data_IF_622716525234
#
_entry.id   IF_622716525234
#
_cell.length_a   1.000
_cell.length_b   1.000
_cell.length_c   1.000
_cell.angle_alpha   90.00
_cell.angle_beta   90.00
_cell.angle_gamma   90.00
#
_symmetry.space_group_name_H-M   'P 1'
#
loop_
_entity.id
_entity.type
_entity.pdbx_description
1 polymer ?
#
# COMPACT_ATOMS: atom_id res chain seq x y z
N UNK A 1 -17.02 -9.60 25.42
CA UNK A 1 -16.05 -10.36 25.38
C UNK A 1 -15.15 -9.91 24.39
N UNK A 2 -14.41 -9.84 24.40
CA UNK A 2 -13.27 -8.86 23.46
C UNK A 2 -12.74 -9.58 22.04
N UNK A 3 -13.28 -9.86 20.96
CA UNK A 3 -12.90 -10.61 19.83
C UNK A 3 -12.05 -11.15 20.01
N UNK A 4 -11.14 -12.25 20.14
CA UNK A 4 -10.13 -12.70 19.15
C UNK A 4 -9.86 -12.85 18.02
N UNK A 5 -8.25 -11.60 17.47
CA UNK A 5 -7.52 -11.52 16.47
C UNK A 5 -7.27 -12.43 15.92
N UNK A 6 -7.27 -12.72 14.72
CA UNK A 6 -6.87 -13.40 13.72
C UNK A 6 -5.13 -13.34 13.69
N UNK A 7 -4.76 -14.62 13.22
CA UNK A 7 -3.08 -14.59 12.74
C UNK A 7 -2.74 -13.58 11.77
N UNK A 8 -3.52 -13.83 10.86
CA UNK A 8 -3.39 -12.60 10.04
C UNK A 8 -3.32 -10.60 10.46
N UNK A 9 -4.50 -10.63 11.44
CA UNK A 9 -4.49 -9.26 11.96
C UNK A 9 -3.52 -8.88 12.82
N UNK A 10 -2.96 -10.40 13.47
CA UNK A 10 -2.00 -10.29 14.63
C UNK A 10 -0.96 -10.30 14.12
N UNK A 11 -0.43 -10.65 12.62
CA UNK A 11 0.96 -10.16 11.26
C UNK A 11 0.52 -8.75 11.38
N UNK A 12 -0.24 -7.82 11.04
CA UNK A 12 -0.17 -6.39 10.64
C UNK A 12 -0.07 -5.46 12.04
N UNK A 13 -0.90 -5.68 13.20
CA UNK A 13 -0.48 -5.25 14.55
C UNK A 13 1.12 -5.49 14.60
N UNK A 14 1.78 -6.47 14.27
CA UNK A 14 2.93 -6.86 14.81
C UNK A 14 4.14 -5.74 13.34
N UNK A 15 2.93 -4.96 12.69
CA UNK A 15 3.70 -4.16 11.64
C UNK A 15 4.22 -2.85 12.41
N UNK A 16 3.03 -2.59 12.99
CA UNK A 16 2.89 -1.28 13.76
C UNK A 16 3.89 -1.43 15.01
N UNK A 17 3.74 -2.44 15.79
CA UNK A 17 5.18 -2.92 17.08
C UNK A 17 6.48 -2.76 16.32
N UNK A 18 7.20 -3.24 15.42
CA UNK A 18 7.98 -3.37 14.53
C UNK A 18 8.47 -1.71 14.35
N UNK A 19 7.35 -1.03 13.93
CA UNK A 19 7.97 0.43 13.62
C UNK A 19 7.94 0.60 14.89
N UNK A 20 7.05 1.28 15.77
CA UNK A 20 7.87 1.47 17.33
C UNK A 20 8.46 0.85 18.35
N UNK A 21 9.13 -0.28 17.91
CA UNK A 21 10.21 -0.86 18.76
C UNK A 21 11.39 -0.69 18.12
N UNK A 22 11.41 -0.02 17.06
CA UNK A 22 13.06 0.48 16.21
C UNK A 22 13.48 1.76 16.85
N UNK A 23 14.62 1.89 17.53
CA UNK A 23 15.06 3.00 18.23
C UNK A 23 15.42 4.38 17.64
N UNK A 24 15.90 3.44 15.94
CA UNK A 24 16.17 4.72 15.25
C UNK A 24 14.87 5.13 13.97
N UNK A 25 13.93 4.52 14.22
CA UNK A 25 12.62 5.34 13.33
C UNK A 25 11.62 6.31 14.49
N UNK A 26 11.64 7.50 14.21
CA UNK A 26 10.84 8.49 14.74
C UNK A 26 9.30 8.37 13.98
N UNK A 27 8.47 7.52 14.87
CA UNK A 27 7.01 7.30 14.62
C UNK A 27 6.30 8.47 15.03
N UNK A 28 6.03 9.78 14.07
CA UNK A 28 4.53 10.53 14.05
C UNK A 28 3.30 9.64 14.35
N UNK A 29 2.80 8.52 13.70
CA UNK A 29 1.72 8.05 14.54
C UNK A 29 1.75 6.84 13.78
N UNK A 30 0.97 5.56 14.86
CA UNK A 30 0.99 4.35 13.70
C UNK A 30 -0.39 4.16 14.43
N UNK A 31 -1.38 3.68 14.22
CA UNK A 31 -2.64 3.67 14.85
C UNK A 31 -3.69 2.39 13.80
N UNK A 32 -4.50 1.99 15.19
CA UNK A 32 -5.37 0.94 14.47
C UNK A 32 -6.76 1.37 14.57
N UNK A 33 -7.25 1.25 13.65
CA UNK A 33 -8.78 1.62 13.63
C UNK A 33 -9.70 1.07 14.41
N UNK A 34 -10.65 1.04 14.20
CA UNK A 34 -11.72 0.22 15.16
C UNK A 34 -11.75 -1.26 14.82
N UNK A 35 -12.40 -2.23 15.61
CA UNK A 35 -12.22 -3.72 15.25
C UNK A 35 -13.51 -3.27 14.69
N UNK A 36 -13.90 -3.94 13.58
CA UNK A 36 -15.49 -4.53 13.04
C UNK A 36 -15.97 -5.47 13.57
N UNK A 37 -16.49 -6.21 14.83
CA UNK A 37 -16.34 -7.38 15.60
C UNK A 37 -17.15 -8.16 14.85
N UNK A 38 -18.08 -7.76 13.89
CA UNK A 38 -19.13 -8.53 13.47
C UNK A 38 -19.18 -8.05 11.96
N UNK A 39 -18.11 -7.82 11.35
CA UNK A 39 -17.63 -7.84 10.02
C UNK A 39 -16.80 -9.17 9.32
N UNK A 40 -16.94 -10.08 9.82
CA UNK A 40 -16.44 -11.63 9.27
C UNK A 40 -16.54 -11.65 7.56
N UNK A 41 -15.21 -12.03 7.04
CA UNK A 41 -14.89 -12.46 5.72
C UNK A 41 -16.05 -13.27 4.71
N UNK A 42 -16.88 -13.94 4.78
CA UNK A 42 -17.98 -14.46 4.35
C UNK A 42 -18.52 -13.35 4.43
N UNK A 43 -19.30 -13.00 5.76
CA UNK A 43 -20.56 -11.91 5.40
C UNK A 43 -20.12 -10.74 5.02
N UNK A 44 -19.05 -9.81 4.49
CA UNK A 44 -18.88 -8.54 3.84
C UNK A 44 -19.00 -9.49 2.31
N UNK A 45 -17.93 -10.57 1.92
CA UNK A 45 -17.89 -10.63 0.15
C UNK A 45 -19.01 -11.02 0.14
N UNK A 46 -19.85 -11.56 1.00
CA UNK A 46 -21.84 -11.84 0.44
C UNK A 46 -22.51 -10.44 0.02
N UNK A 47 -21.96 -9.57 1.28
CA UNK A 47 -22.55 -7.80 1.19
C UNK A 47 -22.33 -7.25 -0.31
N UNK A 48 -20.92 -7.40 -0.34
CA UNK A 48 -20.32 -7.13 -1.52
C UNK A 48 -21.12 -7.90 -3.16
N UNK A 49 -21.47 -8.82 -3.07
CA UNK A 49 -21.94 -9.37 -4.49
C UNK A 49 -23.21 -9.06 -4.16
N UNK A 50 -24.00 -9.10 -2.74
CA UNK A 50 -25.42 -9.15 -2.79
C UNK A 50 -25.81 -7.55 -3.22
N UNK A 51 -25.45 -6.85 -2.67
CA UNK A 51 -25.77 -5.31 -2.24
C UNK A 51 -24.97 -4.63 -3.50
N UNK A 52 -23.51 -4.60 -3.79
CA UNK A 52 -22.95 -3.99 -4.39
C UNK A 52 -22.76 -4.78 -6.20
N UNK A 53 -23.23 -6.08 -6.48
CA UNK A 53 -23.03 -6.73 -7.46
C UNK A 53 -21.25 -7.14 -7.67
N UNK A 54 -20.72 -7.26 -6.59
CA UNK A 54 -18.84 -6.95 -6.63
C UNK A 54 -18.75 -8.45 -5.83
N UNK A 55 -18.56 -9.36 -7.04
CA UNK A 55 -17.83 -11.02 -6.78
C UNK A 55 -16.65 -10.92 -6.47
N UNK A 56 -16.34 -10.58 -5.21
CA UNK A 56 -14.73 -10.94 -5.76
C UNK A 56 -14.48 -12.56 -5.32
N UNK A 57 -12.74 -12.75 -5.42
CA UNK A 57 -12.25 -14.17 -5.49
C UNK A 57 -12.48 -14.52 -4.22
N UNK A 58 -12.59 -15.60 -3.77
CA UNK A 58 -13.17 -16.19 -2.24
C UNK A 58 -11.52 -16.44 -1.84
N UNK A 59 -10.43 -15.94 -2.47
CA UNK A 59 -8.76 -16.58 -1.70
C UNK A 59 -8.53 -15.21 -1.35
N UNK A 60 -9.81 -13.99 -1.46
CA UNK A 60 -8.93 -12.44 -0.72
C UNK A 60 -9.30 -12.73 0.48
N UNK A 61 -10.35 -13.49 1.04
CA UNK A 61 -10.97 -13.77 2.53
C UNK A 61 -9.85 -14.07 3.51
N UNK A 62 -8.51 -14.62 3.04
CA UNK A 62 -7.73 -15.14 3.92
C UNK A 62 -6.90 -14.13 4.25
N UNK A 63 -6.69 -12.36 3.56
CA UNK A 63 -6.29 -11.69 3.66
C UNK A 63 -7.51 -10.48 4.51
N UNK A 64 -8.40 -10.67 4.41
CA UNK A 64 -9.39 -10.04 4.96
C UNK A 64 -9.07 -9.80 6.88
N UNK A 65 -9.21 -8.23 6.69
CA UNK A 65 -8.53 -7.23 7.89
C UNK A 65 -9.71 -6.68 8.81
N UNK A 66 -10.36 -7.12 9.91
CA UNK A 66 -12.14 -6.44 10.62
C UNK A 66 -11.69 -5.15 11.02
N UNK A 67 -9.84 -4.73 11.15
CA UNK A 67 -9.95 -3.09 11.18
C UNK A 67 -10.71 -2.05 10.04
N UNK A 68 -10.99 -1.32 10.82
CA UNK A 68 -11.45 -0.53 9.38
C UNK A 68 -10.54 0.30 8.54
N UNK A 69 -9.25 0.46 9.44
CA UNK A 69 -8.18 0.85 8.63
C UNK A 69 -7.17 0.57 9.26
N UNK A 70 -5.67 0.83 9.15
CA UNK A 70 -4.33 0.41 9.48
C UNK A 70 -3.37 1.55 9.07
N UNK A 71 -2.64 2.92 9.62
CA UNK A 71 -1.64 3.50 9.81
C UNK A 71 -0.77 3.88 9.84
N UNK A 72 0.30 4.17 9.56
CA UNK A 72 1.45 4.91 10.14
C UNK A 72 2.45 5.31 8.97
N UNK A 73 2.63 7.07 9.64
CA UNK A 73 3.84 7.32 9.58
C UNK A 73 4.81 7.25 10.05
N UNK A 74 6.12 7.50 9.56
CA UNK A 74 7.68 7.42 10.19
C UNK A 74 8.46 8.12 9.26
N UNK A 75 9.74 8.04 9.53
CA UNK A 75 10.76 8.76 9.43
C UNK A 75 12.24 8.39 10.18
N UNK A 76 13.45 7.96 9.45
CA UNK A 76 14.69 7.89 9.71
C UNK A 76 15.59 9.32 9.71
N UNK A 77 15.82 10.20 10.68
CA UNK A 77 16.81 11.47 10.80
C UNK A 77 17.86 10.84 10.36
N UNK A 78 17.77 12.10 9.10
CA UNK A 78 19.09 12.44 8.44
C UNK A 78 20.04 12.75 9.72
N UNK A 79 21.33 11.75 9.66
CA UNK A 79 22.54 12.13 11.00
C UNK A 79 23.40 12.89 10.51
N UNK A 80 23.23 13.45 8.80
CA UNK A 80 24.18 15.05 8.34
C UNK A 80 23.64 16.08 8.33
N UNK A 81 21.85 15.95 8.82
CA UNK A 81 20.91 17.08 8.13
C UNK A 81 19.92 16.92 8.92
N UNK A 82 19.83 17.63 10.14
CA UNK A 82 19.09 17.47 11.64
C UNK A 82 17.83 17.70 11.62
N UNK A 83 17.26 18.99 10.21
CA UNK A 83 16.25 19.00 9.83
C UNK A 83 15.35 18.08 8.42
N UNK A 84 16.26 17.47 8.26
CA UNK A 84 16.22 16.03 7.15
C UNK A 84 15.80 14.69 7.52
N UNK A 85 15.13 14.12 6.47
CA UNK A 85 14.98 12.78 6.89
C UNK A 85 15.36 11.70 5.63
N UNK A 86 16.56 10.78 6.27
CA UNK A 86 17.19 10.12 5.14
C UNK A 86 16.47 9.08 4.75
N UNK A 87 14.94 8.58 5.04
CA UNK A 87 13.99 7.73 4.78
C UNK A 87 12.61 7.79 5.32
N UNK A 88 12.05 8.23 4.78
CA UNK A 88 10.28 8.29 5.24
C UNK A 88 9.44 7.27 4.52
N UNK A 89 8.35 7.10 5.70
CA UNK A 89 7.77 6.01 4.51
C UNK A 89 5.61 6.66 5.57
N UNK A 90 4.68 6.31 4.50
CA UNK A 90 3.36 6.34 5.36
C UNK A 90 2.39 5.27 4.81
N UNK A 91 1.87 4.61 5.01
CA UNK A 91 0.27 4.39 4.93
C UNK A 91 -0.78 4.35 5.45
N UNK A 92 -2.08 4.35 4.69
CA UNK A 92 -2.85 4.22 5.59
C UNK A 92 -4.00 3.23 4.48
N UNK A 93 -3.60 1.97 5.21
CA UNK A 93 -4.72 1.22 4.28
C UNK A 93 -6.09 0.60 5.11
N UNK A 94 -7.13 0.77 4.20
CA UNK A 94 -8.37 0.45 4.68
C UNK A 94 -8.68 -0.96 4.06
N UNK A 95 -9.70 -1.86 4.99
CA UNK A 95 -10.07 -3.04 4.06
C UNK A 95 -10.77 -2.85 3.24
N UNK A 96 -10.73 -3.99 2.78
CA UNK A 96 -11.07 -4.44 1.36
C UNK A 96 -12.44 -3.99 1.13
N UNK A 97 -13.15 -4.11 2.66
CA UNK A 97 -14.66 -3.70 2.47
C UNK A 97 -14.81 -2.23 2.73
N UNK A 98 -14.64 -1.41 3.12
CA UNK A 98 -14.10 0.19 3.50
C UNK A 98 -13.89 0.68 1.82
N UNK A 99 -12.68 0.20 0.99
CA UNK A 99 -12.20 0.24 0.21
C UNK A 99 -13.23 0.31 -1.41
N UNK A 100 -14.08 -0.10 -1.22
CA UNK A 100 -15.10 -0.65 -2.05
C UNK A 100 -16.59 0.70 -1.64
N UNK A 101 -16.97 0.43 -0.31
CA UNK A 101 -17.56 1.47 -0.08
C UNK A 101 -17.69 2.72 0.27
N UNK A 102 -16.13 3.32 0.23
CA UNK A 102 -15.95 4.44 -0.46
C UNK A 102 -16.33 4.83 -1.81
N UNK A 103 -16.96 4.09 -2.75
CA UNK A 103 -17.26 4.51 -3.85
C UNK A 103 -15.81 4.70 -4.43
N UNK A 104 -16.16 4.62 -6.03
CA UNK A 104 -15.14 4.93 -7.20
C UNK A 104 -15.02 5.94 -7.12
N UNK A 105 -13.31 6.46 -7.62
CA UNK A 105 -13.03 7.70 -7.59
C UNK A 105 -13.69 8.65 -8.17
N UNK A 106 -14.29 8.35 -9.46
CA UNK A 106 -14.85 8.91 -10.51
C UNK A 106 -15.87 10.17 -9.80
N UNK A 107 -16.65 9.93 -8.96
CA UNK A 107 -17.38 10.61 -7.95
C UNK A 107 -16.72 11.95 -7.43
N UNK A 108 -15.33 11.63 -7.17
CA UNK A 108 -14.59 12.88 -6.59
C UNK A 108 -14.08 13.89 -7.89
N UNK A 109 -14.17 13.35 -8.72
CA UNK A 109 -13.71 14.08 -9.82
C UNK A 109 -15.48 15.16 -10.51
N UNK A 110 -15.06 16.75 -10.67
CA UNK A 110 -16.24 17.51 -10.61
C UNK A 110 -17.33 17.71 -12.03
N UNK A 111 -16.43 16.97 -12.94
CA UNK A 111 -17.01 17.18 -14.23
C UNK A 111 -15.92 15.88 -15.11
N UNK A 112 -15.83 14.50 -15.03
CA UNK A 112 -15.49 13.62 -15.71
C UNK A 112 -15.95 13.49 -17.24
N UNK A 113 -14.86 13.44 -17.91
CA UNK A 113 -14.83 12.75 -19.24
C UNK A 113 -15.37 11.83 -19.81
N UNK A 114 -16.45 11.18 -20.84
CA UNK A 114 -16.46 9.70 -21.07
C UNK A 114 -15.95 8.88 -20.71
N UNK A 115 -14.40 9.36 -21.05
CA UNK A 115 -13.64 8.09 -20.72
C UNK A 115 -12.82 7.92 -19.50
N UNK A 116 -12.80 9.30 -18.63
CA UNK A 116 -12.55 9.61 -17.31
C UNK A 116 -13.43 8.30 -16.72
N UNK A 117 -14.91 8.78 -16.75
CA UNK A 117 -15.68 8.17 -16.10
C UNK A 117 -15.44 6.12 -16.64
N UNK A 118 -15.42 6.27 -17.68
CA UNK A 118 -14.78 4.45 -18.22
C UNK A 118 -13.59 3.71 -17.09
N UNK A 119 -12.51 4.95 -16.97
CA UNK A 119 -11.42 4.17 -16.05
C UNK A 119 -11.86 4.52 -14.61
N UNK A 120 -11.91 5.62 -14.46
CA UNK A 120 -12.21 5.91 -12.55
C UNK A 120 -13.48 5.71 -12.13
N UNK A 121 -14.14 5.04 -13.21
CA UNK A 121 -15.72 4.54 -12.19
C UNK A 121 -15.38 2.98 -12.05
N UNK A 122 -13.78 2.30 -12.40
CA UNK A 122 -13.53 0.83 -12.19
C UNK A 122 -12.41 1.43 -10.59
N UNK A 123 -11.86 2.39 -10.07
CA UNK A 123 -11.06 2.02 -9.40
C UNK A 123 -11.54 2.58 -7.87
N UNK A 124 -10.77 1.85 -6.66
CA UNK A 124 -11.42 1.95 -5.80
C UNK A 124 -9.80 2.01 -4.71
N UNK A 125 -9.76 2.93 -3.86
CA UNK A 125 -8.69 3.66 -3.14
C UNK A 125 -8.15 2.53 -2.09
N UNK A 126 -7.75 1.73 -1.97
CA UNK A 126 -7.15 1.05 -0.24
C UNK A 126 -6.39 1.37 0.49
N UNK A 127 -5.07 1.81 -0.39
CA UNK A 127 -4.18 2.50 0.46
C UNK A 127 -3.78 3.90 0.07
N UNK A 128 -3.26 4.69 0.55
CA UNK A 128 -2.67 5.71 0.40
C UNK A 128 -1.74 6.46 1.72
N UNK A 129 -1.61 8.09 1.11
CA UNK A 129 -0.60 8.87 2.28
C UNK A 129 -1.29 10.43 2.35
N UNK A 130 -2.32 10.17 3.44
CA UNK A 130 -2.87 11.29 3.70
C UNK A 130 -2.42 12.30 4.84
N UNK A 131 -1.40 12.57 5.23
CA UNK A 131 -0.80 13.50 5.94
C UNK A 131 1.17 13.92 5.23
N UNK A 132 1.45 12.92 5.25
CA UNK A 132 2.66 13.36 4.14
C UNK A 132 2.72 14.29 3.35
N UNK A 133 1.45 14.49 2.42
CA UNK A 133 1.08 15.50 1.41
C UNK A 133 1.94 14.68 0.27
N UNK A 134 1.93 13.60 -0.06
CA UNK A 134 2.64 12.72 -1.20
C UNK A 134 1.47 12.50 -2.06
N UNK A 135 0.62 12.78 -2.06
CA UNK A 135 -1.13 12.28 -2.06
C UNK A 135 -1.09 11.18 -2.94
N UNK A 136 -0.18 9.78 -2.90
CA UNK A 136 -0.16 8.81 -3.42
C UNK A 136 -1.09 8.03 -3.22
N UNK A 137 -1.93 7.01 -4.22
CA UNK A 137 -2.41 6.57 -3.93
C UNK A 137 -2.17 4.76 -4.48
N UNK A 138 -2.86 3.50 -3.57
CA UNK A 138 -2.95 2.35 -4.08
C UNK A 138 -4.31 1.93 -4.61
N UNK A 139 -4.59 1.55 -5.75
CA UNK A 139 -6.07 1.57 -6.04
C UNK A 139 -6.69 0.11 -6.47
N UNK A 140 -7.44 -0.29 -6.13
CA UNK A 140 -7.98 -1.73 -6.85
C UNK A 140 -8.71 -1.06 -8.31
N UNK A 141 -8.95 -1.77 -9.44
CA UNK A 141 -9.11 -1.54 -10.43
C UNK A 141 -9.94 -3.11 -10.86
N UNK A 142 -11.54 -2.97 -10.21
CA UNK A 142 -12.05 -3.85 -10.79
C UNK A 142 -12.79 -3.77 -12.37
N UNK A 143 -12.99 -4.70 -13.08
CA UNK A 143 -13.42 -4.63 -14.60
C UNK A 143 -14.88 -5.31 -14.61
N UNK A 144 -15.43 -4.89 -15.49
CA UNK A 144 -16.91 -5.99 -14.84
C UNK A 144 -16.80 -7.14 -15.31
N UNK A 145 -17.11 -8.24 -14.54
CA UNK A 145 -16.76 -9.32 -14.91
C UNK A 145 -15.69 -10.49 -14.09
N UNK A 146 -15.02 -9.40 -13.05
CA UNK A 146 -13.50 -10.18 -13.51
C UNK A 146 -13.44 -9.65 -11.63
N UNK A 147 -13.50 -10.81 -10.99
CA UNK A 147 -13.51 -11.28 -9.58
C UNK A 147 -12.01 -11.15 -8.95
N UNK A 148 -10.90 -11.06 -9.68
CA UNK A 148 -9.62 -10.66 -8.97
C UNK A 148 -9.50 -9.21 -9.44
N UNK A 149 -9.43 -8.07 -8.71
CA UNK A 149 -8.83 -6.94 -9.40
C UNK A 149 -7.44 -6.44 -9.99
N UNK A 150 -7.21 -5.90 -10.40
CA UNK A 150 -5.71 -5.08 -10.96
C UNK A 150 -5.55 -4.03 -9.81
N UNK A 151 -4.52 -3.72 -9.78
CA UNK A 151 -3.82 -3.38 -8.91
C UNK A 151 -3.16 -2.08 -9.82
N UNK A 152 -2.88 -0.95 -9.38
CA UNK A 152 -2.75 0.26 -9.94
C UNK A 152 -2.28 1.21 -8.57
N UNK A 153 -1.09 2.51 -9.17
CA UNK A 153 -0.60 2.74 -8.44
C UNK A 153 -0.79 4.79 -9.08
N UNK A 154 -1.24 5.49 -8.36
CA UNK A 154 -1.68 6.61 -8.38
C UNK A 154 -0.61 7.78 -8.03
N UNK A 155 0.55 7.79 -8.97
CA UNK A 155 1.76 8.82 -8.24
C UNK A 155 1.38 10.15 -8.83
N UNK A 156 0.09 10.75 -8.18
CA UNK A 156 -0.67 12.19 -8.34
C UNK A 156 -0.17 12.53 -10.20
N UNK A 157 0.62 13.69 -10.12
CA UNK A 157 1.57 14.31 -11.48
C UNK A 157 2.32 13.47 -12.07
N UNK A 158 2.85 12.30 -11.76
CA UNK A 158 3.52 10.98 -12.42
C UNK A 158 2.18 10.38 -13.10
N UNK A 159 1.11 10.08 -13.23
CA UNK A 159 0.23 9.65 -13.57
C UNK A 159 -0.27 8.37 -13.15
N UNK A 160 -0.88 6.73 -13.30
CA UNK A 160 -1.29 6.00 -13.39
C UNK A 160 -0.38 4.63 -13.91
N UNK A 161 -0.41 4.32 -12.87
CA UNK A 161 0.65 2.77 -13.07
C UNK A 161 0.11 1.40 -12.76
N UNK A 162 -0.11 0.42 -13.50
CA UNK A 162 -0.03 -0.51 -13.38
C UNK A 162 0.89 -1.47 -12.31
N UNK A 163 0.26 -2.39 -11.59
CA UNK A 163 1.70 -2.86 -10.27
C UNK A 163 1.39 -4.46 -11.40
N UNK A 164 2.76 -5.04 -10.74
CA UNK A 164 2.91 -6.42 -11.11
C UNK A 164 2.80 -7.66 -9.87
N UNK A 165 1.27 -6.90 -9.15
CA UNK A 165 1.38 -7.42 -8.19
C UNK A 165 -0.39 -7.68 -8.07
N UNK A 166 -0.60 -8.75 -7.06
CA UNK A 166 -2.38 -9.08 -7.08
C UNK A 166 -2.37 -8.96 -5.43
N UNK A 167 -3.99 -8.79 -5.03
CA UNK A 167 -3.83 -7.90 -3.69
C UNK A 167 -3.29 -8.74 -2.18
N UNK A 168 -3.25 -9.98 -2.30
CA UNK A 168 -2.34 -10.38 -1.38
C UNK A 168 -0.68 -9.97 -1.44
N UNK A 169 0.06 -9.98 -2.54
CA UNK A 169 1.30 -10.10 -2.88
C UNK A 169 1.37 -8.39 -2.78
N UNK A 170 0.66 -7.45 -2.88
CA UNK A 170 0.89 -5.65 -2.04
C UNK A 170 0.68 -5.73 -0.73
N UNK A 171 0.01 -6.61 0.00
CA UNK A 171 -0.23 -6.36 1.61
C UNK A 171 1.37 -6.84 2.18
N UNK A 172 2.06 -7.93 1.53
CA UNK A 172 2.88 -8.67 2.43
C UNK A 172 3.96 -7.93 1.45
N UNK A 173 3.95 -7.19 0.18
CA UNK A 173 5.25 -6.16 0.30
C UNK A 173 5.32 -4.79 0.89
N UNK A 174 3.80 -4.43 1.32
CA UNK A 174 3.27 -2.94 2.23
C UNK A 174 3.86 -3.99 3.55
N UNK A 175 3.96 -4.91 4.09
CA UNK A 175 4.54 -5.48 5.34
C UNK A 175 5.99 -5.22 5.42
N UNK A 176 6.97 -5.39 4.60
CA UNK A 176 8.19 -5.70 4.33
C UNK A 176 8.64 -4.05 4.04
N UNK A 177 8.12 -3.07 3.24
CA UNK A 177 8.68 -1.91 2.90
C UNK A 177 8.18 -0.98 3.66
N UNK A 178 7.39 -1.13 4.74
CA UNK A 178 6.18 -0.11 5.64
C UNK A 178 6.37 1.09 5.08
N UNK A 179 5.43 1.26 3.79
CA UNK A 179 4.95 1.98 3.61
C UNK A 179 6.11 3.27 2.83
N UNK A 180 7.33 2.97 3.17
CA UNK A 180 8.53 3.86 2.13
C UNK A 180 8.13 4.30 0.90
N UNK A 181 8.17 5.75 1.27
CA UNK A 181 7.89 6.31 -0.17
C UNK A 181 8.30 5.91 -1.61
N UNK A 182 7.49 5.80 -2.35
CA UNK A 182 7.40 5.01 -3.90
C UNK A 182 7.80 3.82 -4.10
N UNK A 183 7.91 2.86 -3.06
CA UNK A 183 7.79 1.42 -2.78
C UNK A 183 7.03 0.82 -4.20
N UNK A 184 6.10 1.07 -4.29
CA UNK A 184 4.91 1.07 -5.28
C UNK A 184 5.41 0.58 -6.61
N UNK A 185 6.52 2.07 -7.14
CA UNK A 185 7.33 1.51 -8.36
C UNK A 185 8.15 0.49 -8.60
N UNK A 186 8.60 -0.11 -7.49
CA UNK A 186 9.30 -1.91 -7.41
C UNK A 186 8.57 -2.57 -8.50
N UNK A 187 7.25 -2.35 -8.33
CA UNK A 187 6.40 -3.24 -8.91
C UNK A 187 6.06 -2.67 -10.27
N UNK A 188 5.84 -1.67 -11.03
CA UNK A 188 5.28 -0.87 -12.28
C UNK A 188 6.30 -1.14 -13.31
N UNK A 189 6.20 -0.96 -14.26
CA UNK A 189 7.14 -0.91 -15.82
C UNK A 189 7.87 0.71 -15.83
N UNK A 190 8.14 1.30 -14.98
CA UNK A 190 8.75 2.36 -14.75
C UNK A 190 10.24 2.14 -14.87
N UNK A 191 10.91 3.30 -15.42
CA UNK A 191 12.71 3.19 -15.14
C UNK A 191 12.82 3.97 -14.14
N UNK A 192 13.22 3.27 -12.92
CA UNK A 192 14.06 4.15 -11.66
C UNK A 192 15.65 4.24 -11.64
N UNK A 193 16.31 4.44 -12.76
CA UNK A 193 17.27 5.07 -13.59
C UNK A 193 17.56 6.30 -13.03
N UNK A 194 18.92 6.86 -12.48
CA UNK A 194 19.66 8.05 -12.24
C UNK A 194 19.00 9.32 -13.61
N UNK A 195 18.61 10.32 -12.99
CA UNK A 195 18.13 11.02 -14.30
C UNK A 195 16.90 11.45 -15.10
N UNK A 196 16.06 9.96 -14.74
CA UNK A 196 14.77 9.61 -15.34
C UNK A 196 13.64 10.63 -14.15
N UNK A 197 12.46 10.18 -14.43
CA UNK A 197 10.91 10.78 -14.27
C UNK A 197 10.94 10.16 -12.73
N UNK A 198 11.27 9.14 -12.75
CA UNK A 198 11.42 8.07 -11.51
C UNK A 198 12.85 8.04 -10.21
N UNK A 199 13.72 8.72 -10.75
CA UNK A 199 14.97 8.70 -9.98
C UNK A 199 15.13 8.57 -8.61
N UNK A 200 14.20 9.70 -8.10
CA UNK A 200 14.48 9.88 -6.25
C UNK A 200 13.47 9.37 -5.94
N UNK A 201 12.64 7.95 -6.07
CA UNK A 201 11.56 6.56 -6.14
C UNK A 201 12.58 5.70 -6.25
N UNK A 202 13.88 5.52 -6.67
CA UNK A 202 14.89 4.40 -7.28
C UNK A 202 16.18 4.88 -5.97
N UNK A 203 16.22 5.80 -5.35
CA UNK A 203 17.19 6.40 -4.69
C UNK A 203 16.05 5.81 -3.31
N UNK A 204 15.32 6.42 -3.04
CA UNK A 204 14.50 5.95 -1.62
C UNK A 204 14.37 4.51 -1.60
N UNK A 205 14.27 3.44 -2.76
CA UNK A 205 14.24 2.18 -2.85
C UNK A 205 15.41 1.71 -2.37
N UNK A 206 16.82 2.23 -2.90
CA UNK A 206 18.23 2.16 -2.74
C UNK A 206 18.29 1.92 -1.22
N UNK A 207 18.13 3.01 -0.31
CA UNK A 207 18.82 3.33 1.08
C UNK A 207 17.43 2.56 1.54
N UNK A 208 16.54 2.12 1.31
CA UNK A 208 15.63 1.30 2.27
C UNK A 208 15.92 0.21 2.48
N UNK A 209 16.82 -0.60 1.07
CA UNK A 209 17.40 -1.76 1.09
C UNK A 209 18.83 -1.78 1.27
N UNK A 210 19.39 -0.23 1.79
CA UNK A 210 20.50 -0.88 2.41
C UNK A 210 19.97 -0.81 4.43
N UNK A 211 19.08 0.06 4.49
CA UNK A 211 18.92 0.25 5.89
C UNK A 211 18.30 -0.58 6.36
N UNK A 212 17.18 -1.33 5.96
CA UNK A 212 16.00 -1.91 6.30
C UNK A 212 16.61 -3.48 6.68
N UNK A 213 17.86 -4.16 6.30
CA UNK A 213 17.71 -4.86 6.86
C UNK A 213 18.63 -5.12 8.59
N UNK A 214 18.96 -4.00 8.38
CA UNK A 214 19.06 -3.66 10.02
C UNK A 214 18.34 -3.36 11.22
N UNK A 215 17.54 -2.39 10.69
CA UNK A 215 16.37 -2.23 11.25
C UNK A 215 15.25 -3.39 11.45
N UNK A 216 15.30 -3.91 10.70
CA UNK A 216 13.96 -5.23 10.17
C UNK A 216 14.51 -6.12 10.22
N UNK A 217 15.21 -6.83 10.59
CA UNK A 217 15.81 -8.00 10.48
C UNK A 217 15.46 -9.48 9.78
N UNK A 218 14.38 -9.53 10.17
CA UNK A 218 13.10 -10.65 9.87
C UNK A 218 12.40 -10.78 8.73
N UNK A 219 12.63 -9.86 8.18
CA UNK A 219 12.18 -10.24 6.42
C UNK A 219 13.08 -10.39 5.52
N UNK A 220 12.52 -10.91 4.29
CA UNK A 220 13.92 -11.32 3.34
C UNK A 220 13.50 -10.19 2.22
N UNK A 221 14.42 -9.58 2.30
CA UNK A 221 14.75 -8.18 1.07
C UNK A 221 15.27 -8.63 -0.37
N UNK A 222 15.87 -10.10 -0.56
CA UNK A 222 16.37 -10.38 -1.81
C UNK A 222 15.04 -10.17 -2.92
N UNK A 223 13.82 -10.25 -2.84
CA UNK A 223 13.00 -10.62 -4.11
C UNK A 223 12.31 -8.62 -4.23
N UNK A 224 13.00 -7.74 -3.14
CA UNK A 224 12.78 -6.48 -3.52
C UNK A 224 14.02 -6.05 -4.06
N UNK A 225 15.06 -6.27 -3.81
CA UNK A 225 16.39 -6.30 -4.26
C UNK A 225 16.13 -6.57 -5.92
N UNK A 226 15.74 -7.88 -6.23
CA UNK A 226 15.33 -8.10 -7.67
C UNK A 226 14.97 -7.13 -8.48
N UNK A 227 13.44 -7.11 -7.79
CA UNK A 227 12.77 -5.84 -8.80
C UNK A 227 13.76 -4.68 -8.59
N UNK A 228 14.68 -3.86 -7.90
CA UNK A 228 14.87 -2.89 -8.13
C UNK A 228 16.45 -2.96 -8.97
N UNK A 229 16.91 -4.08 -9.34
CA UNK A 229 17.86 -4.22 -10.54
C UNK A 229 16.96 -4.71 -11.94
N UNK A 230 16.05 -4.85 -11.49
CA UNK A 230 15.41 -4.81 -12.89
C UNK A 230 14.58 -3.82 -13.38
N UNK A 231 14.45 -2.38 -12.73
CA UNK A 231 13.86 -1.25 -12.93
C UNK A 231 14.91 -0.27 -12.74
N UNK A 232 16.48 -0.46 -12.46
CA UNK A 232 17.08 0.54 -12.30
C UNK A 232 18.53 -0.18 -12.68
N UNK A 233 19.06 -0.14 -13.93
CA UNK A 233 20.21 -0.89 -14.67
C UNK A 233 21.72 -0.67 -14.27
N UNK A 234 21.74 0.31 -13.23
CA UNK A 234 22.91 0.80 -12.47
C UNK A 234 23.12 -0.26 -11.16
N UNK A 235 22.13 -0.10 -10.44
CA UNK A 235 21.86 -1.12 -9.39
C UNK A 235 22.90 -2.29 -9.11
N UNK A 236 23.79 -2.71 -8.14
CA UNK A 236 24.35 -4.25 -8.24
C UNK A 236 23.62 -4.26 -6.92
N UNK A 237 22.83 -5.67 -6.80
CA UNK A 237 22.59 -6.18 -5.63
C UNK A 237 23.38 -6.60 -4.68
#
# INVERSE_FOLDING_TARGET
MMAELTAYETTWLGVLDELRGCPEIRVEYAERGELLETEDADRVFGELADCDGIALDASLKECHLRFSGLSAAWDVPDPEYDEESLIAGEFYLANVHQAFRSGPLVERLPFPTPDEVRFYGQLRSFDGTPHGGVGHLSLLRLSPGVSRPELWFDATTKGYHRMDLDYPGYLEALRITKGTYGWQFLFTDVSLDDGGEFEVAGRFAEIMLEVFPRLFPGHDYAPLRSRLAERRRDFRA
#
